data_IF_463778536141
#
_entry.id   IF_463778536141
#
_cell.length_a   1.000
_cell.length_b   1.000
_cell.length_c   1.000
_cell.angle_alpha   90.00
_cell.angle_beta   90.00
_cell.angle_gamma   90.00
#
_symmetry.space_group_name_H-M   'P 1'
#
loop_
_entity.id
_entity.type
_entity.pdbx_description
1 polymer ?
#
# COMPACT_ATOMS: atom_id res chain seq x y z
N UNK A 1 -7.75 16.03 29.14
CA UNK A 1 -9.32 15.78 28.37
C UNK A 1 -9.81 14.65 27.89
N UNK A 2 -9.20 13.98 26.63
CA UNK A 2 -9.27 13.71 25.45
C UNK A 2 -10.49 13.90 24.44
N UNK A 3 -9.91 14.90 23.56
CA UNK A 3 -10.99 15.16 22.51
C UNK A 3 -11.79 13.80 22.09
N UNK A 4 -12.88 14.05 22.68
CA UNK A 4 -14.07 12.81 21.93
C UNK A 4 -14.74 12.67 20.61
N UNK A 5 -13.51 14.15 20.00
CA UNK A 5 -14.73 14.44 18.41
C UNK A 5 -13.35 13.76 17.41
N UNK A 6 -12.15 13.18 17.63
CA UNK A 6 -11.26 12.33 17.09
C UNK A 6 -11.22 11.25 17.56
N UNK A 7 -10.97 10.11 16.53
CA UNK A 7 -10.66 8.89 16.96
C UNK A 7 -9.38 8.79 18.04
N UNK A 8 -9.59 8.05 18.58
CA UNK A 8 -8.69 7.52 19.83
C UNK A 8 -7.81 6.18 19.81
N UNK A 9 -8.57 5.68 18.44
CA UNK A 9 -8.08 4.16 18.14
C UNK A 9 -6.63 3.90 17.86
N UNK A 10 -5.98 4.48 17.01
CA UNK A 10 -4.71 4.76 16.93
C UNK A 10 -3.62 4.64 18.39
N UNK A 11 -4.02 5.14 19.30
CA UNK A 11 -3.23 5.47 20.35
C UNK A 11 -3.69 4.47 21.22
N UNK A 12 -4.64 3.47 21.63
CA UNK A 12 -5.00 2.39 21.97
C UNK A 12 -4.41 1.34 20.97
N UNK A 13 -4.50 1.33 19.85
CA UNK A 13 -3.67 0.04 18.97
C UNK A 13 -2.34 0.35 18.96
N UNK A 14 -1.41 1.42 19.14
CA UNK A 14 -0.11 1.57 19.62
C UNK A 14 0.32 1.34 20.81
N UNK A 15 -0.44 1.28 21.78
CA UNK A 15 -0.37 0.77 23.42
C UNK A 15 -0.31 -0.97 23.58
N UNK A 16 -1.15 -1.50 23.03
CA UNK A 16 -1.61 -3.23 22.50
C UNK A 16 -0.48 -3.26 22.08
N UNK A 17 0.55 -3.17 20.83
CA UNK A 17 1.13 -3.20 19.91
C UNK A 17 2.46 -3.51 20.84
N UNK A 18 2.54 -2.18 21.51
CA UNK A 18 4.16 -2.25 22.22
C UNK A 18 3.87 -3.40 23.02
N UNK A 19 2.77 -3.62 24.05
CA UNK A 19 2.97 -4.54 24.70
C UNK A 19 3.03 -6.02 24.48
N UNK A 20 2.61 -6.01 22.89
CA UNK A 20 3.39 -7.42 22.61
C UNK A 20 4.65 -7.60 22.15
N UNK A 21 5.43 -6.46 21.58
CA UNK A 21 7.14 -6.33 21.63
C UNK A 21 7.41 -5.28 22.49
N UNK A 22 7.74 -4.99 23.56
CA UNK A 22 8.30 -3.47 24.10
C UNK A 22 9.51 -3.94 23.60
N UNK A 23 9.84 -2.44 23.42
CA UNK A 23 11.08 -1.67 23.02
C UNK A 23 11.28 -2.00 21.62
N UNK A 24 10.49 -2.37 20.72
CA UNK A 24 10.56 -2.28 19.27
C UNK A 24 9.98 -1.00 18.91
N UNK A 25 11.00 -0.80 17.59
CA UNK A 25 10.50 0.73 17.10
C UNK A 25 10.57 0.28 15.72
N UNK A 26 9.73 0.07 15.23
CA UNK A 26 9.46 -0.30 13.54
C UNK A 26 10.00 0.75 12.31
N UNK A 27 11.06 1.18 11.65
CA UNK A 27 10.92 2.03 10.62
C UNK A 27 10.36 1.85 9.30
N UNK A 28 10.39 1.18 9.17
CA UNK A 28 9.10 0.86 8.03
C UNK A 28 8.09 0.11 8.03
N UNK A 29 6.95 1.26 7.48
CA UNK A 29 5.45 0.28 7.75
C UNK A 29 5.63 -0.42 6.12
N UNK A 30 4.97 -1.77 5.83
CA UNK A 30 4.37 -2.68 4.33
C UNK A 30 2.96 -2.64 4.97
N UNK A 31 2.51 -2.24 3.71
CA UNK A 31 1.24 -2.89 3.57
C UNK A 31 1.09 -3.75 2.31
N UNK A 32 0.71 -5.14 2.66
CA UNK A 32 0.92 -5.78 1.46
C UNK A 32 -0.25 -6.17 0.65
N UNK A 33 0.02 -6.15 -0.53
CA UNK A 33 -1.44 -6.19 -1.05
C UNK A 33 -1.63 -7.67 -1.62
N UNK A 34 -2.89 -7.94 -2.77
CA UNK A 34 -3.28 -9.32 -2.75
C UNK A 34 -2.23 -10.02 -3.75
N UNK A 35 -2.01 -11.72 -3.45
CA UNK A 35 -1.37 -12.26 -3.65
C UNK A 35 0.56 -11.51 -3.14
N UNK A 36 0.77 -10.83 -2.67
CA UNK A 36 2.23 -10.78 -1.94
C UNK A 36 2.33 -10.98 -0.43
N UNK A 37 1.78 -11.86 -0.20
CA UNK A 37 1.41 -12.09 1.07
C UNK A 37 3.46 -12.86 1.58
N UNK A 38 3.61 -13.61 0.93
CA UNK A 38 5.05 -14.39 1.12
C UNK A 38 6.09 -13.41 1.57
N UNK A 39 5.88 -11.93 1.30
CA UNK A 39 7.09 -11.28 1.74
C UNK A 39 7.30 -11.30 3.50
N UNK A 40 5.67 -11.40 3.87
CA UNK A 40 6.47 -11.43 5.27
C UNK A 40 6.95 -12.75 6.37
N UNK A 41 6.83 -13.56 5.23
CA UNK A 41 7.51 -15.23 5.80
C UNK A 41 8.94 -14.80 5.77
N UNK A 42 8.96 -14.11 5.17
CA UNK A 42 10.47 -13.55 5.15
C UNK A 42 10.92 -12.56 6.71
N UNK A 43 10.55 -12.36 7.69
CA UNK A 43 10.44 -11.75 8.92
C UNK A 43 10.90 -12.26 9.68
N UNK A 44 12.21 -12.01 10.22
CA UNK A 44 13.06 -12.28 11.55
C UNK A 44 12.07 -11.84 12.46
N UNK A 45 12.13 -12.79 13.80
CA UNK A 45 11.97 -12.13 14.82
C UNK A 45 10.58 -11.59 15.05
N UNK A 46 9.63 -12.83 14.38
CA UNK A 46 8.70 -12.05 14.19
C UNK A 46 7.04 -12.52 15.48
N UNK A 47 6.91 -11.59 15.25
CA UNK A 47 5.73 -11.44 15.83
C UNK A 47 4.19 -10.73 15.57
N UNK A 48 3.10 -11.94 15.35
CA UNK A 48 2.12 -11.53 14.48
C UNK A 48 0.86 -10.97 15.72
N UNK A 49 0.02 -10.24 15.24
CA UNK A 49 -0.82 -9.78 15.85
C UNK A 49 -2.08 -9.60 15.10
N UNK A 50 -3.44 -10.51 15.59
CA UNK A 50 -4.50 -10.27 14.68
C UNK A 50 -5.32 -8.77 14.48
N UNK A 51 -5.63 -8.10 13.18
CA UNK A 51 -6.48 -6.93 12.98
C UNK A 51 -7.44 -6.86 14.40
N UNK A 52 -7.70 -7.77 14.40
CA UNK A 52 -9.77 -7.69 15.44
C UNK A 52 -8.84 -7.29 17.38
N UNK A 53 -7.92 -7.43 17.24
CA UNK A 53 -7.24 -7.20 18.70
C UNK A 53 -6.47 -5.65 18.57
N UNK A 54 -6.84 -5.03 17.40
CA UNK A 54 -6.37 -3.46 17.53
C UNK A 54 -7.51 -2.22 16.51
N UNK A 55 -7.79 -1.98 17.63
CA UNK A 55 -8.86 -0.33 17.21
C UNK A 55 -8.63 0.13 16.18
N UNK A 56 -9.91 -0.26 15.33
CA UNK A 56 -8.93 0.85 14.11
C UNK A 56 -8.45 0.45 12.61
N UNK A 57 -7.93 -1.10 13.27
CA UNK A 57 -7.47 -1.80 12.15
C UNK A 57 -8.78 -2.24 11.47
N UNK A 58 -8.35 -2.72 9.78
CA UNK A 58 -9.43 -3.42 9.10
C UNK A 58 -9.40 -4.29 8.47
N UNK A 59 -10.59 -5.15 9.75
CA UNK A 59 -10.78 -6.60 9.17
C UNK A 59 -11.64 -7.15 8.29
N UNK A 60 -10.85 -7.04 6.88
CA UNK A 60 -10.84 -7.55 5.99
C UNK A 60 -12.14 -8.87 5.78
N UNK A 61 -12.23 -8.48 4.17
CA UNK A 61 -13.40 -9.39 4.12
C UNK A 61 -13.12 -10.32 2.82
N UNK A 62 -12.07 -9.48 2.39
CA UNK A 62 -11.48 -10.37 1.09
C UNK A 62 -10.32 -11.29 0.76
N UNK A 63 -10.61 -12.36 0.59
CA UNK A 63 -10.26 -13.57 -0.17
C UNK A 63 -8.49 -13.09 0.11
N UNK A 64 -7.47 -13.75 0.85
CA UNK A 64 -5.62 -13.36 0.57
C UNK A 64 -5.04 -12.61 1.62
N UNK A 65 -6.10 -11.76 2.35
CA UNK A 65 -5.52 -10.89 3.37
C UNK A 65 -5.91 -11.57 4.76
N UNK A 66 -5.00 -12.02 5.08
CA UNK A 66 -5.04 -12.80 6.54
C UNK A 66 -5.26 -11.88 7.76
N UNK A 67 -5.11 -10.70 7.70
CA UNK A 67 -5.39 -9.63 8.55
C UNK A 67 -4.73 -9.70 9.75
N UNK A 68 -3.52 -9.53 9.61
CA UNK A 68 -2.47 -9.49 10.69
C UNK A 68 -1.31 -8.52 10.70
N UNK A 69 -0.69 -7.46 11.65
CA UNK A 69 0.32 -6.82 11.71
C UNK A 69 0.97 -8.13 11.99
N UNK A 70 2.20 -8.01 11.42
CA UNK A 70 3.79 -8.62 12.15
C UNK A 70 4.88 -7.75 12.31
N UNK A 71 5.19 -7.68 13.09
CA UNK A 71 6.51 -6.87 14.04
C UNK A 71 7.92 -8.05 13.62
N UNK A 72 8.82 -7.32 12.87
CA UNK A 72 10.16 -8.22 13.60
C UNK A 72 11.33 -7.55 12.05
N UNK A 73 12.39 -8.35 12.09
CA UNK A 73 13.37 -7.77 10.85
C UNK A 73 13.10 -8.40 9.80
N UNK A 74 13.80 -7.49 8.62
CA UNK A 74 13.91 -7.82 7.53
C UNK A 74 14.78 -7.18 6.71
N UNK A 75 15.56 -7.92 6.13
CA UNK A 75 16.77 -7.76 5.25
C UNK A 75 17.54 -6.21 6.43
N UNK A 76 17.43 -6.75 7.70
CA UNK A 76 18.31 -6.11 8.53
C UNK A 76 16.86 -5.02 9.47
N UNK A 77 16.46 -4.57 9.07
CA UNK A 77 15.53 -3.50 8.91
C UNK A 77 14.21 -3.98 10.05
N UNK A 78 13.97 -3.11 11.41
CA UNK A 78 12.52 -3.20 12.17
C UNK A 78 11.83 -2.34 11.44
N UNK A 79 10.69 -4.08 10.58
CA UNK A 79 9.53 -3.33 10.23
C UNK A 79 8.15 -3.81 10.84
N UNK A 80 7.40 -3.13 10.58
CA UNK A 80 6.10 -3.32 10.86
C UNK A 80 5.16 -3.49 9.46
N UNK A 81 4.70 -4.91 9.23
CA UNK A 81 3.83 -5.07 8.18
C UNK A 81 2.71 -5.62 8.05
N UNK A 82 2.01 -5.20 7.70
CA UNK A 82 0.21 -5.25 7.58
C UNK A 82 0.08 -6.53 6.65
N UNK A 83 -0.32 -7.43 7.07
CA UNK A 83 -0.72 -8.79 6.07
C UNK A 83 -2.35 -8.05 5.60
N UNK A 84 -2.56 -7.46 4.53
CA UNK A 84 -3.78 -7.15 4.05
C UNK A 84 -4.27 -6.02 3.92
N UNK A 85 -4.73 -4.90 3.65
CA UNK A 85 -5.92 -3.96 3.62
C UNK A 85 -7.42 -3.85 4.12
N UNK A 86 -8.15 -2.92 3.93
CA UNK A 86 -9.56 -2.48 3.93
C UNK A 86 -9.35 -2.04 2.71
N UNK A 87 -10.71 -2.12 1.81
CA UNK A 87 -10.98 -1.75 0.55
C UNK A 87 -11.81 -0.77 0.47
N UNK A 88 -12.21 0.37 -0.22
CA UNK A 88 -13.22 0.97 0.04
C UNK A 88 -14.70 0.68 -0.36
N UNK A 89 -14.73 -0.62 -1.21
CA UNK A 89 -15.70 -1.21 -1.93
C UNK A 89 -16.40 -2.35 -0.68
N UNK A 90 -15.10 -2.55 -0.01
CA UNK A 90 -15.80 -3.39 1.49
C UNK A 90 -17.30 -2.29 2.48
N UNK A 91 -17.56 -1.11 1.67
CA UNK A 91 -18.87 -0.12 2.41
C UNK A 91 -17.95 0.30 3.62
N UNK A 92 -16.78 0.93 4.28
CA UNK A 92 -16.56 0.90 5.30
C UNK A 92 -15.81 2.29 5.31
N UNK A 93 -15.99 3.19 3.64
CA UNK A 93 -15.47 4.92 3.30
C UNK A 93 -14.11 4.52 2.94
N UNK A 94 -13.66 5.92 2.72
CA UNK A 94 -12.54 6.48 2.31
C UNK A 94 -11.24 6.46 3.33
N UNK A 95 -11.96 6.28 4.98
CA UNK A 95 -11.21 6.60 6.27
C UNK A 95 -10.65 5.26 6.34
N UNK A 96 -11.06 3.89 5.56
CA UNK A 96 -10.46 2.66 6.25
C UNK A 96 -9.48 2.31 6.74
N UNK A 97 -8.24 3.15 6.40
CA UNK A 97 -6.57 2.70 6.79
C UNK A 97 -6.27 3.64 7.54
N UNK A 98 -7.10 4.98 7.59
CA UNK A 98 -6.76 5.75 8.29
C UNK A 98 -6.16 5.45 9.86
N UNK A 99 -6.55 4.46 10.85
CA UNK A 99 -6.77 5.11 12.11
C UNK A 99 -5.10 3.93 11.69
N UNK A 100 -5.25 2.72 11.14
CA UNK A 100 -3.82 1.74 10.88
C UNK A 100 -2.47 2.79 10.53
N UNK A 101 -2.84 3.69 9.74
CA UNK A 101 -1.42 4.47 9.36
C UNK A 101 -1.26 5.33 10.05
N UNK A 102 -2.25 5.86 10.76
CA UNK A 102 -1.86 6.92 12.09
C UNK A 102 -1.10 5.65 13.35
N UNK A 103 -1.65 4.91 13.76
CA UNK A 103 -1.31 3.77 14.47
C UNK A 103 0.70 3.31 14.25
N UNK A 104 0.75 3.52 13.09
CA UNK A 104 2.39 3.22 12.38
C UNK A 104 2.93 4.62 12.59
N UNK A 105 2.60 5.44 12.43
CA UNK A 105 3.40 6.54 12.37
C UNK A 105 3.50 6.61 13.86
N UNK A 106 2.72 6.49 15.03
CA UNK A 106 2.85 6.80 16.54
C UNK A 106 3.72 5.90 16.77
N UNK A 107 3.83 4.15 16.04
CA UNK A 107 4.63 3.51 16.60
C UNK A 107 6.42 3.88 16.17
N UNK A 108 7.12 4.44 15.60
CA UNK A 108 7.73 5.38 15.46
C UNK A 108 8.35 4.91 13.52
N UNK A 109 7.22 4.42 12.89
CA UNK A 109 7.45 4.60 11.53
C UNK A 109 7.44 5.74 10.51
N UNK A 110 8.83 5.85 9.84
CA UNK A 110 9.49 6.96 8.91
C UNK A 110 8.84 6.86 7.45
N UNK A 111 8.78 5.66 6.99
CA UNK A 111 8.23 5.12 5.59
C UNK A 111 7.37 4.16 5.52
N UNK A 112 6.23 4.24 4.94
CA UNK A 112 5.32 3.63 4.57
C UNK A 112 5.80 2.95 3.06
N UNK A 113 5.53 1.69 2.80
CA UNK A 113 6.04 0.89 1.34
C UNK A 113 4.51 0.13 1.40
N UNK A 114 3.96 0.99 -0.05
CA UNK A 114 2.50 0.31 -0.21
C UNK A 114 2.87 -1.02 -1.43
N UNK A 115 2.05 -1.94 -1.45
CA UNK A 115 2.46 -2.61 -2.33
C UNK A 115 0.81 -3.05 -2.81
N UNK A 116 0.76 -3.16 -4.16
CA UNK A 116 -1.31 -3.73 -4.63
C UNK A 116 -0.61 -5.01 -6.00
N UNK A 117 -1.61 -5.12 -6.38
CA UNK A 117 -1.95 -5.95 -7.36
C UNK A 117 -2.63 -4.92 -8.01
N UNK A 118 -2.20 -4.55 -9.85
CA UNK A 118 -3.10 -3.99 -10.77
C UNK A 118 -2.79 -4.00 -11.71
N UNK A 119 -4.01 -3.59 -12.62
CA UNK A 119 -3.78 -3.65 -13.94
C UNK A 119 -3.35 -2.63 -15.03
N UNK A 120 -2.74 -3.20 -15.99
CA UNK A 120 -1.90 -2.16 -16.73
C UNK A 120 -2.65 -1.54 -17.65
N UNK A 121 -2.34 0.00 -18.06
CA UNK A 121 -3.18 0.66 -18.87
C UNK A 121 -1.75 0.63 -20.30
N UNK A 122 -1.30 0.30 -19.94
CA UNK A 122 -0.01 -0.29 -21.05
C UNK A 122 0.29 -1.19 -21.74
N UNK A 123 0.04 -1.83 -23.30
CA UNK A 123 0.29 -3.05 -23.58
C UNK A 123 1.49 -3.27 -23.08
N UNK A 124 2.97 -2.64 -23.48
CA UNK A 124 3.94 -3.01 -23.31
C UNK A 124 4.37 -3.48 -21.98
N UNK A 125 3.66 -3.15 -21.07
CA UNK A 125 4.02 -3.14 -19.32
C UNK A 125 2.84 -4.48 -19.16
N UNK A 126 3.09 -5.46 -19.79
CA UNK A 126 2.13 -6.70 -18.95
C UNK A 126 2.39 -7.61 -17.89
N UNK A 127 1.44 -8.84 -17.67
CA UNK A 127 1.15 -9.18 -16.23
C UNK A 127 2.91 -10.16 -15.92
N UNK A 128 3.77 -10.10 -14.87
CA UNK A 128 5.02 -9.95 -14.23
C UNK A 128 5.95 -8.73 -14.05
N UNK A 129 5.41 -7.89 -14.78
CA UNK A 129 5.90 -6.61 -14.31
C UNK A 129 5.79 -6.18 -13.04
N UNK A 130 6.62 -5.50 -13.12
CA UNK A 130 6.38 -4.67 -11.32
C UNK A 130 6.49 -2.78 -11.89
N UNK A 131 5.46 -2.19 -11.35
CA UNK A 131 5.95 -0.61 -11.64
C UNK A 131 5.53 0.09 -10.38
N UNK A 132 7.10 1.26 -10.12
CA UNK A 132 6.90 2.45 -9.24
C UNK A 132 6.16 3.17 -9.35
N UNK A 133 5.27 3.63 -8.46
CA UNK A 133 4.21 4.57 -8.43
C UNK A 133 5.15 5.81 -8.51
N UNK A 134 4.86 6.69 -9.33
CA UNK A 134 5.31 8.32 -9.65
C UNK A 134 4.65 9.22 -9.24
N UNK A 135 3.48 8.77 -9.05
CA UNK A 135 2.08 9.99 -8.72
C UNK A 135 0.95 8.95 -8.82
N UNK A 136 -0.18 9.75 -8.58
CA UNK A 136 -1.56 9.55 -8.94
C UNK A 136 -2.96 10.19 -8.87
N UNK A 137 -3.48 9.48 -9.72
CA UNK A 137 -5.12 10.20 -10.36
C UNK A 137 -6.21 9.66 -9.23
N UNK A 138 -6.50 10.59 -8.22
CA UNK A 138 -7.45 10.48 -7.60
C UNK A 138 -9.23 10.46 -8.07
N UNK A 139 -9.57 8.89 -8.84
CA UNK A 139 -10.91 8.92 -8.92
C UNK A 139 -11.96 8.00 -8.16
N UNK A 140 -11.50 7.89 -6.74
CA UNK A 140 -12.23 7.26 -5.76
C UNK A 140 -14.11 8.74 -5.23
N UNK A 141 -14.46 8.35 -4.45
CA UNK A 141 -15.80 9.52 -4.48
C UNK A 141 -15.39 10.16 -3.34
N UNK A 142 -14.16 10.47 -3.16
CA UNK A 142 -13.55 11.62 -2.20
C UNK A 142 -12.07 11.30 -1.21
N UNK A 143 -11.63 11.59 -0.21
CA UNK A 143 -10.55 11.73 0.06
C UNK A 143 -10.10 11.22 1.55
N UNK A 144 -9.86 10.35 2.33
CA UNK A 144 -9.98 9.92 3.76
C UNK A 144 -9.83 11.58 4.70
N UNK A 145 -9.51 12.57 4.31
CA UNK A 145 -9.37 13.35 4.84
C UNK A 145 -10.47 14.86 4.89
N UNK A 146 -11.32 14.20 4.70
CA UNK A 146 -12.78 14.70 4.36
C UNK A 146 -12.78 14.84 5.84
N UNK A 147 -13.81 15.99 6.26
CA UNK A 147 -14.32 16.37 7.74
C UNK A 147 -13.35 16.74 8.06
N UNK A 148 -13.31 17.19 9.74
CA UNK A 148 -12.24 17.49 10.66
C UNK A 148 -11.46 16.85 10.89
N UNK A 149 -10.46 17.71 10.72
CA UNK A 149 -9.37 17.60 10.78
C UNK A 149 -8.35 17.37 11.87
N UNK A 150 -7.51 16.14 12.40
CA UNK A 150 -6.79 15.92 13.23
C UNK A 150 -5.60 16.53 13.64
N UNK A 151 -5.30 18.02 13.97
CA UNK A 151 -3.87 18.38 14.22
C UNK A 151 -3.02 17.52 14.99
N UNK A 152 -3.03 16.80 15.31
CA UNK A 152 -1.94 16.02 16.28
C UNK A 152 -1.16 14.78 15.39
N UNK A 153 -2.26 14.71 13.69
CA UNK A 153 -1.48 14.24 12.74
C UNK A 153 -0.46 14.89 12.17
N UNK A 154 -1.27 16.01 11.49
CA UNK A 154 -0.63 16.76 10.52
C UNK A 154 -1.67 18.11 10.36
N UNK A 155 -1.23 19.17 9.00
CA UNK A 155 -1.81 19.76 8.80
C UNK A 155 -3.15 19.40 7.92
N UNK A 156 -4.40 20.46 8.01
CA UNK A 156 -5.34 20.33 6.73
C UNK A 156 -5.47 20.32 5.66
N UNK A 157 -4.42 21.45 5.42
CA UNK A 157 -4.07 21.59 3.78
C UNK A 157 -2.63 21.48 3.99
N UNK A 158 -2.13 19.84 2.93
CA UNK A 158 -1.08 19.85 3.06
C UNK A 158 -0.76 19.62 1.51
N UNK A 159 0.17 19.20 1.50
CA UNK A 159 0.75 18.91 -0.03
C UNK A 159 1.04 17.37 -0.57
N UNK A 160 0.96 17.31 -1.68
CA UNK A 160 1.12 15.84 -2.37
C UNK A 160 1.99 15.86 -3.36
N UNK A 161 2.67 16.63 -3.51
CA UNK A 161 3.78 17.04 -4.87
C UNK A 161 4.86 16.17 -4.84
N UNK A 162 5.14 15.47 -3.62
CA UNK A 162 5.94 14.56 -3.75
C UNK A 162 5.52 13.27 -2.70
N UNK A 163 4.39 12.78 -3.12
CA UNK A 163 3.93 11.89 -2.70
C UNK A 163 4.35 10.49 -2.38
N UNK A 164 5.41 10.03 -3.35
CA UNK A 164 5.82 9.05 -3.76
C UNK A 164 7.20 9.46 -3.85
N UNK A 165 7.97 9.34 -2.73
CA UNK A 165 9.38 10.16 -3.01
C UNK A 165 10.29 9.72 -3.80
N UNK A 166 10.74 10.89 -4.17
CA UNK A 166 11.67 10.85 -5.38
C UNK A 166 12.94 10.02 -5.18
N UNK A 167 13.28 10.41 -4.10
CA UNK A 167 14.85 9.81 -3.63
C UNK A 167 14.39 8.12 -3.20
N UNK A 168 13.36 7.73 -2.80
CA UNK A 168 13.28 6.03 -3.10
C UNK A 168 13.14 5.56 -3.49
N UNK A 169 12.56 6.50 -4.81
CA UNK A 169 12.37 5.63 -5.47
C UNK A 169 13.05 5.44 -6.35
N UNK A 170 14.32 6.77 -6.61
CA UNK A 170 15.86 6.56 -7.34
C UNK A 170 16.55 4.91 -6.41
N UNK A 171 16.29 5.04 -5.40
CA UNK A 171 17.24 3.86 -4.64
C UNK A 171 16.34 2.60 -5.21
N UNK A 172 14.67 2.32 -5.41
CA UNK A 172 14.38 1.19 -5.79
C UNK A 172 14.53 0.68 -7.53
N UNK A 173 14.53 1.94 -8.31
CA UNK A 173 15.47 2.14 -9.46
C UNK A 173 16.65 1.33 -9.64
N UNK A 174 17.76 1.66 -8.60
CA UNK A 174 19.44 1.37 -8.86
C UNK A 174 19.10 -0.45 -8.33
N UNK A 175 18.07 -0.54 -7.28
CA UNK A 175 17.94 -2.28 -6.59
C UNK A 175 17.50 -2.78 -7.78
N UNK A 176 16.58 -2.42 -8.79
CA UNK A 176 16.17 -3.34 -9.78
C UNK A 176 17.16 -3.15 -10.99
N UNK A 177 17.54 -2.66 -11.47
CA UNK A 177 19.30 -2.60 -12.73
C UNK A 177 20.12 -3.80 -11.86
N UNK A 178 20.25 -3.31 -10.18
CA UNK A 178 21.50 -4.31 -9.94
C UNK A 178 20.81 -5.78 -9.48
N UNK A 179 19.71 -6.45 -9.71
CA UNK A 179 19.01 -7.73 -9.41
C UNK A 179 18.46 -8.00 -11.10
N UNK A 180 18.71 -7.55 -11.75
CA UNK A 180 18.57 -7.39 -13.54
C UNK A 180 17.34 -7.81 -13.95
N UNK A 181 16.21 -6.76 -13.40
CA UNK A 181 15.12 -6.80 -14.44
C UNK A 181 14.37 -4.86 -14.50
N UNK A 182 13.75 -5.29 -15.38
CA UNK A 182 13.15 -3.51 -15.56
C UNK A 182 12.04 -3.17 -14.63
N UNK A 183 12.18 -2.04 -14.27
CA UNK A 183 11.29 -1.71 -13.19
C UNK A 183 10.83 -0.21 -13.48
N UNK A 184 9.57 -0.01 -14.38
CA UNK A 184 8.52 0.51 -14.66
C UNK A 184 8.41 2.38 -14.03
N UNK A 185 8.24 2.98 -14.14
CA UNK A 185 8.04 4.36 -13.47
C UNK A 185 6.40 4.55 -14.20
N UNK A 186 5.37 4.82 -13.10
CA UNK A 186 3.97 5.18 -13.77
C UNK A 186 3.23 5.80 -12.79
N UNK A 187 1.89 6.54 -13.65
CA UNK A 187 1.02 7.15 -12.49
C UNK A 187 -0.38 5.80 -12.58
N UNK A 188 -0.57 5.55 -11.13
CA UNK A 188 -1.71 4.88 -10.67
C UNK A 188 -3.24 5.71 -10.60
N UNK A 189 -4.01 5.35 -11.43
CA UNK A 189 -5.42 5.79 -11.44
C UNK A 189 -6.16 4.49 -10.19
N UNK A 190 -6.68 5.68 -9.40
CA UNK A 190 -7.69 4.92 -8.16
C UNK A 190 -9.00 4.59 -9.22
N UNK A 191 -9.74 3.71 -8.50
CA UNK A 191 -10.77 3.27 -9.04
C UNK A 191 -11.84 2.12 -7.98
N UNK A 192 -13.05 2.90 -7.85
CA UNK A 192 -13.70 1.98 -6.59
C UNK A 192 -13.81 1.16 -6.41
N UNK A 193 -13.82 0.55 -7.70
CA UNK A 193 -14.55 -1.46 -7.44
C UNK A 193 -16.03 -1.51 -7.14
N UNK A 194 -16.32 -2.60 -6.66
CA UNK A 194 -15.99 -3.89 -6.76
C UNK A 194 -15.63 -4.64 -8.25
N UNK A 195 -16.28 -3.81 -9.06
CA UNK A 195 -16.03 -4.02 -10.52
C UNK A 195 -15.46 -3.47 -11.04
N UNK A 196 -14.76 -4.33 -12.15
CA UNK A 196 -13.69 -3.66 -12.99
C UNK A 196 -14.72 -2.76 -14.22
N UNK A 197 -13.05 -2.07 -14.46
CA UNK A 197 -13.24 -0.92 -14.93
C UNK A 197 -14.24 -1.28 -17.06
N UNK A 198 -15.11 -0.29 -17.15
CA UNK A 198 -15.50 -0.44 -18.41
C UNK A 198 -14.60 -0.02 -19.76
N UNK A 199 -14.17 -0.53 -20.80
CA UNK A 199 -12.89 -0.29 -21.89
C UNK A 199 -13.17 0.96 -22.11
N UNK A 200 -14.25 1.77 -21.81
CA UNK A 200 -14.84 3.52 -21.98
C UNK A 200 -13.59 4.10 -20.79
N UNK A 201 -13.61 3.75 -19.83
CA UNK A 201 -13.30 3.94 -18.47
C UNK A 201 -11.80 4.04 -18.36
N UNK A 202 -11.52 2.70 -19.36
CA UNK A 202 -9.73 2.79 -19.50
C UNK A 202 -8.85 3.49 -20.07
N UNK A 203 -9.90 4.02 -21.99
CA UNK A 203 -9.62 5.04 -22.49
C UNK A 203 -9.72 6.35 -22.27
N UNK A 204 -10.26 6.50 -20.98
CA UNK A 204 -10.55 7.74 -20.35
C UNK A 204 -9.46 8.08 -19.13
N UNK A 205 -8.94 6.81 -18.89
CA UNK A 205 -7.86 6.78 -17.78
C UNK A 205 -6.26 6.88 -18.44
N UNK A 206 -6.04 6.24 -19.77
CA UNK A 206 -5.10 6.82 -20.71
C UNK A 206 -5.11 8.15 -20.78
N UNK A 207 -6.16 8.60 -21.73
CA UNK A 207 -6.20 10.16 -21.50
C UNK A 207 -5.61 11.11 -21.01
N UNK A 208 -6.15 11.02 -19.84
CA UNK A 208 -5.56 11.65 -18.42
C UNK A 208 -4.48 11.67 -17.99
N UNK A 209 -3.52 10.58 -18.35
CA UNK A 209 -2.17 9.99 -17.78
C UNK A 209 -2.05 8.93 -17.41
N UNK A 210 -3.13 8.06 -17.18
CA UNK A 210 -2.92 6.80 -16.23
C UNK A 210 -1.96 6.02 -17.00
N UNK A 211 -1.55 5.30 -16.34
CA UNK A 211 -0.47 4.12 -16.15
C UNK A 211 -1.24 2.64 -15.90
N UNK A 212 -1.38 2.61 -15.03
CA UNK A 212 -1.94 1.48 -13.82
C UNK A 212 -3.12 1.93 -13.24
N UNK A 213 -4.01 1.12 -13.04
CA UNK A 213 -5.34 1.72 -12.12
C UNK A 213 -5.84 0.06 -11.14
N UNK A 214 -5.88 0.86 -10.48
CA UNK A 214 -6.36 -0.34 -8.78
C UNK A 214 -7.18 0.15 -8.23
N UNK A 215 -7.60 -0.89 -7.34
CA UNK A 215 -9.18 -0.40 -5.79
C UNK A 215 -7.83 0.24 -4.84
N UNK A 216 -6.88 0.65 -4.57
CA UNK A 216 -6.08 0.57 -3.41
C UNK A 216 -5.36 1.53 -3.44
N UNK A 217 -4.46 2.04 -2.58
CA UNK A 217 -2.93 2.50 -2.23
C UNK A 217 -3.46 4.30 -2.04
N UNK A 218 -4.36 4.77 -3.24
CA UNK A 218 -4.48 6.52 -2.44
C UNK A 218 -4.93 6.88 -1.64
N UNK A 219 -6.08 5.80 -1.02
CA UNK A 219 -6.32 6.31 0.61
C UNK A 219 -5.06 6.21 1.42
N UNK A 220 -4.20 5.18 1.52
CA UNK A 220 -3.27 4.71 2.40
C UNK A 220 -1.98 5.86 1.97
N UNK A 221 -2.09 6.48 0.79
CA UNK A 221 -0.80 7.33 0.68
C UNK A 221 -1.35 8.79 0.91
N UNK A 222 -2.37 9.57 1.20
CA UNK A 222 -3.38 10.20 1.03
C UNK A 222 -3.15 10.57 2.85
N UNK A 223 -3.55 9.31 3.48
CA UNK A 223 -3.33 9.23 4.50
C UNK A 223 -2.21 9.40 5.58
N UNK A 224 -1.15 9.03 4.46
CA UNK A 224 0.26 8.12 5.37
C UNK A 224 1.20 9.84 5.43
N UNK A 225 1.15 10.70 4.05
CA UNK A 225 1.49 11.95 3.64
C UNK A 225 0.83 13.15 4.81
N UNK A 226 -0.93 12.44 5.10
CA UNK A 226 -1.07 13.64 5.98
C UNK A 226 -0.02 13.55 7.33
N UNK A 227 0.07 12.31 7.63
CA UNK A 227 1.10 12.10 9.10
C UNK A 227 2.60 12.23 8.85
N UNK A 228 2.72 12.86 7.63
CA UNK A 228 4.30 13.26 7.43
C UNK A 228 5.06 12.02 7.09
N UNK A 229 4.70 10.62 7.35
CA UNK A 229 5.05 9.56 6.28
C UNK A 229 5.65 9.79 5.00
N UNK A 230 6.98 9.90 4.73
CA UNK A 230 7.69 9.21 3.61
C UNK A 230 6.78 8.11 2.47
N UNK A 231 6.52 8.17 1.84
CA UNK A 231 5.60 6.69 1.04
C UNK A 231 6.91 6.37 0.15
N UNK A 232 6.45 4.81 -0.71
CA UNK A 232 6.70 4.41 -1.82
C UNK A 232 5.98 3.72 -2.02
N UNK A 233 5.31 3.04 -3.33
CA UNK A 233 4.43 2.15 -3.49
C UNK A 233 4.90 1.72 -4.99
N UNK A 234 4.76 0.00 -5.03
CA UNK A 234 4.82 -0.47 -6.08
C UNK A 234 4.03 -1.47 -6.41
N UNK A 235 3.21 -1.59 -7.63
CA UNK A 235 2.16 -2.20 -7.95
C UNK A 235 2.98 -3.51 -8.69
N UNK A 236 2.52 -4.79 -8.80
CA UNK A 236 2.44 -6.21 -9.31
C UNK A 236 1.28 -6.02 -10.46
N UNK A 237 1.86 -6.13 -11.61
CA UNK A 237 0.83 -6.54 -13.10
C UNK A 237 0.58 -7.67 -12.94
N UNK A 238 -0.85 -7.59 -13.00
CA UNK A 238 -1.50 -8.86 -12.98
C UNK A 238 -2.24 -8.90 -14.22
N UNK A 239 -2.47 -8.23 -15.15
CA UNK A 239 -3.54 -7.96 -16.62
C UNK A 239 -3.20 -6.78 -16.89
N UNK A 240 -3.65 -7.06 -18.29
CA UNK A 240 -4.02 -5.60 -18.73
C UNK A 240 -4.98 -5.59 -18.74
N UNK A 241 -5.62 -3.86 -18.32
CA UNK A 241 -6.96 -3.45 -17.98
C UNK A 241 -7.71 -3.95 -19.21
N UNK A 242 -9.25 -3.62 -18.64
CA UNK A 242 -9.84 -4.27 -19.46
C UNK A 242 -10.24 -3.64 -20.84
N UNK A 243 -10.50 -4.57 -21.82
CA UNK A 243 -10.56 -4.58 -23.32
C UNK A 243 -9.04 -3.65 -24.18
N UNK A 244 -7.89 -4.09 -23.19
CA UNK A 244 -6.58 -3.75 -23.61
C UNK A 244 -5.90 -5.41 -23.84
N UNK A 245 -6.60 -6.29 -23.04
CA UNK A 245 -6.08 -7.95 -23.34
C UNK A 245 -7.13 -8.78 -23.54
N UNK A 246 -7.14 -10.32 -23.78
CA UNK A 246 -8.34 -11.00 -24.28
C UNK A 246 -8.59 -11.71 -23.65
N UNK A 247 -8.16 -11.65 -22.31
CA UNK A 247 -8.57 -12.51 -20.89
C UNK A 247 -9.39 -11.30 -20.12
N UNK A 248 -10.78 -11.93 -20.21
CA UNK A 248 -11.88 -12.15 -18.90
C UNK A 248 -11.27 -12.15 -17.56
N UNK A 249 -11.37 -10.99 -17.33
CA UNK A 249 -10.90 -10.20 -15.65
C UNK A 249 -11.15 -11.04 -14.88
N UNK A 250 -11.19 -11.53 -13.67
CA UNK A 250 -11.43 -12.21 -12.42
C UNK A 250 -10.32 -12.21 -11.13
N UNK A 251 -10.75 -11.99 -9.93
CA UNK A 251 -9.78 -12.49 -8.59
C UNK A 251 -8.80 -13.08 -8.62
N UNK A 252 -9.92 -14.41 -9.35
CA UNK A 252 -8.63 -15.68 -8.89
C UNK A 252 -7.13 -15.86 -10.24
N UNK A 253 -7.99 -15.01 -11.27
CA UNK A 253 -6.68 -14.71 -12.32
C UNK A 253 -5.74 -13.94 -11.47
N UNK A 254 -5.90 -12.43 -10.98
CA UNK A 254 -5.20 -11.37 -10.39
C UNK A 254 -4.19 -11.87 -9.29
N UNK A 255 -4.93 -13.40 -8.65
CA UNK A 255 -3.98 -13.73 -7.14
C UNK A 255 -3.24 -14.59 -8.35
N UNK A 256 -3.24 -15.51 -9.50
CA UNK A 256 -2.10 -16.56 -9.89
C UNK A 256 -1.45 -15.70 -11.03
N UNK A 257 -1.93 -14.61 -11.30
CA UNK A 257 -0.65 -13.80 -11.65
C UNK A 257 0.35 -13.19 -11.10
N UNK A 258 -0.20 -12.42 -9.62
CA UNK A 258 0.65 -11.92 -8.84
C UNK A 258 2.02 -12.69 -8.70
N UNK A 259 1.85 -14.68 -8.51
CA UNK A 259 2.98 -15.47 -8.58
C UNK A 259 3.98 -15.18 -9.48
N UNK A 260 3.86 -14.61 -10.31
CA UNK A 260 5.10 -14.03 -11.92
C UNK A 260 6.32 -13.25 -11.64
N UNK A 261 5.46 -12.16 -10.57
CA UNK A 261 6.50 -11.18 -10.27
C UNK A 261 6.78 -11.64 -8.43
N UNK A 262 6.40 -12.78 -7.85
CA UNK A 262 6.88 -12.75 -6.74
C UNK A 262 8.47 -12.54 -6.11
N UNK A 263 9.34 -13.07 -7.64
CA UNK A 263 10.80 -13.18 -6.51
C UNK A 263 11.29 -11.65 -6.74
N UNK A 264 11.20 -11.49 -7.89
CA UNK A 264 11.38 -9.80 -8.29
C UNK A 264 10.99 -8.95 -7.57
N UNK A 265 10.04 -9.19 -6.88
CA UNK A 265 9.27 -8.30 -6.17
C UNK A 265 10.22 -8.57 -4.33
N UNK A 266 10.02 -9.31 -3.83
CA UNK A 266 10.68 -9.88 -2.84
C UNK A 266 12.32 -9.23 -2.84
N UNK A 267 13.07 -9.53 -4.56
CA UNK A 267 14.44 -9.27 -4.31
C UNK A 267 14.40 -7.30 -4.14
N UNK A 268 13.40 -6.84 -4.78
CA UNK A 268 13.05 -5.49 -4.84
C UNK A 268 13.38 -4.86 -3.10
N UNK A 269 12.32 -5.47 -2.86
CA UNK A 269 11.63 -4.94 -1.11
C UNK A 269 13.39 -4.90 -0.36
N UNK A 270 13.94 -6.62 -0.14
CA UNK A 270 14.68 -6.87 0.38
C UNK A 270 16.33 -5.74 -0.17
N UNK A 271 16.56 -5.44 -1.54
CA UNK A 271 17.80 -5.23 -1.95
C UNK A 271 17.43 -3.60 -1.32
N UNK A 272 16.04 -2.58 -1.16
CA UNK A 272 15.82 -1.46 -1.35
C UNK A 272 15.91 -1.35 0.18
N UNK A 273 15.39 -2.83 1.51
CA UNK A 273 16.26 -2.37 2.72
C UNK A 273 17.06 -2.01 3.00
N UNK A 274 18.42 -3.05 2.41
CA UNK A 274 19.68 -3.29 2.62
C UNK A 274 20.37 -1.72 2.28
N UNK A 275 19.42 -1.27 1.68
CA UNK A 275 20.17 0.28 1.18
C UNK A 275 19.70 1.65 1.87
N UNK A 276 18.81 1.11 2.96
CA UNK A 276 18.44 1.69 3.87
C UNK A 276 19.08 1.65 5.46
N UNK A 277 20.01 0.41 5.39
CA UNK A 277 19.91 0.06 6.97
C UNK A 277 21.63 0.30 6.66
#
# INVERSE_FOLDING_TARGET
MSDTRFSQNPWYSADIIRGYKPDFTPRVAFILGSGLGALAEQIEDAVAISYEKLPGFPVSTVHGHAGELVLGNLAGVPVACMKGRGHFYEGRGMTVMTDAIRTLKLLGCELLFCTNAAGSLRPEVGPGSLVALSDHINTMPGTPMVGLNDERFGEHFFSLANAYDADYRAVLQSVAAEEGFPLTEGVFVSYPGPNFETVAEIRMMQIIGGDVVGMSVVPEVIAARHCELKVVAVSAITNLAEGLGDVKLSHAQTLAAAELSRQNFINLICGFLRKLA
#
